data_IF_546031595255
#
_entry.id   IF_546031595255
#
_cell.length_a   1.000
_cell.length_b   1.000
_cell.length_c   1.000
_cell.angle_alpha   90.00
_cell.angle_beta   90.00
_cell.angle_gamma   90.00
#
_symmetry.space_group_name_H-M   'P 1'
#
loop_
_entity.id
_entity.type
_entity.pdbx_description
1 polymer ?
#
# COMPACT_ATOMS: atom_id res chain seq x y z
N UNK A 1 -0.35 -5.41 -11.38
CA UNK A 1 0.22 -5.03 -10.25
C UNK A 1 -1.02 -4.07 -9.59
N UNK A 2 -1.20 -4.33 -8.33
CA UNK A 2 -2.07 -2.91 -7.74
C UNK A 2 -1.35 -3.25 -6.35
N UNK A 3 -1.45 -1.77 -5.88
CA UNK A 3 -1.74 -1.32 -4.60
C UNK A 3 -3.06 -0.27 -4.07
N UNK A 4 -3.19 -0.59 -2.51
CA UNK A 4 -4.52 -0.20 -1.99
C UNK A 4 -3.57 0.58 -1.20
N UNK A 5 -4.08 1.93 -0.96
CA UNK A 5 -3.41 2.74 -0.18
C UNK A 5 -4.64 3.38 1.13
N UNK A 6 -4.48 3.64 2.16
CA UNK A 6 -5.81 4.18 2.90
C UNK A 6 -4.75 4.91 4.09
N UNK A 7 -5.33 5.72 5.10
CA UNK A 7 -4.96 6.24 6.14
C UNK A 7 -5.67 5.66 7.27
N UNK A 8 -6.24 4.76 7.27
CA UNK A 8 -6.52 3.69 8.72
C UNK A 8 -6.14 2.75 9.11
N UNK A 9 -5.53 2.01 9.80
CA UNK A 9 -5.16 0.99 9.71
C UNK A 9 -5.43 -0.29 9.35
N UNK A 10 -4.53 -1.58 9.48
CA UNK A 10 -4.55 -2.62 8.89
C UNK A 10 -6.10 -3.24 9.00
N UNK A 11 -7.01 -4.43 7.65
CA UNK A 11 -7.72 -4.65 8.06
C UNK A 11 -9.12 -3.88 7.77
N UNK A 12 -8.99 -2.55 7.78
CA UNK A 12 -9.99 -1.39 7.43
C UNK A 12 -10.38 -1.29 6.27
N UNK A 13 -10.42 -0.29 5.33
CA UNK A 13 -10.56 -0.15 3.85
C UNK A 13 -9.70 -0.72 2.84
N UNK A 14 -8.53 -0.80 2.76
CA UNK A 14 -7.61 -1.57 2.49
C UNK A 14 -7.54 -3.10 2.03
N UNK A 15 -8.69 -3.20 3.69
CA UNK A 15 -8.67 -5.12 3.81
C UNK A 15 -9.65 -5.16 2.18
N UNK A 16 -10.97 -4.09 2.81
CA UNK A 16 -12.26 -4.32 2.12
C UNK A 16 -12.12 -3.89 0.50
N UNK A 17 -11.52 -3.31 0.52
CA UNK A 17 -10.83 -2.88 -1.51
C UNK A 17 -10.53 -4.19 -1.96
N UNK A 18 -9.51 -4.38 -1.53
CA UNK A 18 -8.80 -5.80 -2.19
C UNK A 18 -9.71 -7.20 -2.30
N UNK A 19 -10.79 -7.43 -0.85
CA UNK A 19 -11.35 -8.53 -1.17
C UNK A 19 -12.31 -8.20 -2.90
N UNK A 20 -13.02 -6.61 -2.46
CA UNK A 20 -13.94 -6.58 -3.55
C UNK A 20 -12.66 -6.59 -4.94
N UNK A 21 -11.80 -6.03 -5.37
CA UNK A 21 -11.13 -6.34 -6.47
C UNK A 21 -10.51 -7.64 -7.11
N UNK A 22 -10.28 -8.35 -5.96
CA UNK A 22 -9.81 -10.04 -6.23
C UNK A 22 -10.87 -10.95 -6.49
N UNK A 23 -11.95 -10.58 -5.02
CA UNK A 23 -12.88 -11.85 -5.38
C UNK A 23 -14.10 -11.47 -5.72
N UNK A 24 -14.50 -10.13 -5.68
CA UNK A 24 -15.74 -9.59 -6.79
C UNK A 24 -15.21 -9.26 -8.26
N UNK A 25 -14.46 -8.83 -8.41
CA UNK A 25 -14.61 -8.34 -9.69
C UNK A 25 -13.29 -9.37 -10.45
N UNK A 26 -12.92 -10.61 -9.55
CA UNK A 26 -12.21 -11.62 -10.37
C UNK A 26 -10.77 -10.71 -11.00
N UNK A 27 -10.07 -10.02 -10.13
CA UNK A 27 -8.62 -9.39 -11.07
C UNK A 27 -7.51 -9.93 -10.68
N UNK A 28 -7.38 -11.48 -10.31
CA UNK A 28 -6.54 -11.80 -10.03
C UNK A 28 -5.35 -12.39 -11.16
N UNK A 29 -6.64 -12.65 -11.95
CA UNK A 29 -6.15 -12.97 -14.06
C UNK A 29 -5.11 -12.11 -14.44
N UNK A 30 -5.33 -10.54 -13.71
CA UNK A 30 -4.73 -9.62 -14.55
C UNK A 30 -3.48 -9.25 -13.84
N UNK A 31 -3.18 -10.05 -12.73
CA UNK A 31 -1.73 -9.46 -11.45
C UNK A 31 -0.73 -10.30 -11.97
N UNK A 32 0.36 -9.75 -12.20
CA UNK A 32 1.70 -9.93 -12.25
C UNK A 32 2.81 -10.44 -11.38
N UNK A 33 2.41 -9.59 -10.23
CA UNK A 33 2.50 -9.65 -9.05
C UNK A 33 1.44 -9.47 -8.01
N UNK A 34 1.98 -10.23 -6.44
CA UNK A 34 1.11 -10.15 -5.12
C UNK A 34 0.67 -8.51 -5.08
N UNK A 35 -0.98 -8.45 -4.74
CA UNK A 35 -1.39 -7.31 -4.53
C UNK A 35 -0.44 -6.65 -3.06
N UNK A 36 -0.01 -5.18 -2.86
CA UNK A 36 0.14 -4.55 -2.15
C UNK A 36 -0.93 -3.36 -1.10
N UNK A 37 -1.13 -3.66 0.31
CA UNK A 37 -1.58 -2.56 0.92
C UNK A 37 -0.86 -1.86 1.68
N UNK A 38 -1.25 -0.08 1.62
CA UNK A 38 -0.27 0.47 2.52
C UNK A 38 -1.26 1.08 3.20
N UNK A 39 -0.86 0.92 4.83
CA UNK A 39 -1.92 2.15 5.94
C UNK A 39 -1.32 2.51 6.77
N UNK A 40 -1.77 2.59 7.51
CA UNK A 40 -1.10 3.74 9.01
C UNK A 40 -0.98 2.19 9.89
N UNK A 41 0.35 2.94 10.85
CA UNK A 41 0.35 1.64 11.96
C UNK A 41 -0.26 1.60 12.61
N UNK A 42 -0.63 0.27 13.58
CA UNK A 42 -1.34 -0.37 14.48
C UNK A 42 -1.14 0.09 15.78
N UNK A 43 -1.41 1.30 16.16
CA UNK A 43 -1.44 2.06 17.00
C UNK A 43 -3.11 3.56 17.34
N UNK A 44 -3.32 3.33 18.36
CA UNK A 44 -4.44 4.81 18.68
C UNK A 44 -3.93 5.95 17.78
N UNK A 45 -4.69 6.87 17.45
CA UNK A 45 -4.45 8.10 16.78
C UNK A 45 -4.12 8.79 17.59
N UNK A 46 -2.84 9.66 16.92
CA UNK A 46 -2.89 10.62 17.52
C UNK A 46 -3.14 12.04 17.48
N UNK A 47 -2.82 12.70 18.83
CA UNK A 47 -3.86 13.75 19.93
C UNK A 47 -3.32 14.56 18.80
N UNK A 48 -2.50 15.23 17.95
CA UNK A 48 -2.15 16.14 17.48
C UNK A 48 -1.75 16.17 16.37
N UNK A 49 -1.69 17.04 15.11
CA UNK A 49 -1.48 16.76 13.53
C UNK A 49 0.32 16.04 13.47
N UNK A 50 0.98 16.26 14.70
CA UNK A 50 2.44 16.13 14.18
C UNK A 50 2.38 14.58 14.27
N UNK A 51 1.45 13.83 14.76
CA UNK A 51 1.80 12.36 14.78
C UNK A 51 0.97 11.70 13.80
N UNK A 52 0.49 12.55 13.26
CA UNK A 52 0.04 11.84 12.09
C UNK A 52 0.90 11.26 10.92
N UNK A 53 2.56 12.50 10.88
CA UNK A 53 3.32 11.84 10.01
C UNK A 53 3.74 10.49 10.84
N UNK A 54 3.95 10.16 11.73
CA UNK A 54 4.27 8.68 11.96
C UNK A 54 2.81 7.72 12.07
N UNK A 55 1.98 8.13 12.09
CA UNK A 55 0.87 7.31 11.93
C UNK A 55 0.24 6.75 10.61
N UNK A 56 -0.21 7.83 9.77
CA UNK A 56 -0.41 7.88 8.68
C UNK A 56 0.85 7.17 7.64
N UNK A 57 0.26 6.72 6.24
CA UNK A 57 1.66 6.19 5.69
C UNK A 57 1.83 7.65 4.76
N UNK A 58 3.20 7.92 4.49
CA UNK A 58 4.12 9.13 4.12
C UNK A 58 4.13 8.81 2.80
N UNK A 59 4.27 9.81 2.26
CA UNK A 59 4.34 10.01 1.18
C UNK A 59 5.82 9.38 0.55
N UNK A 60 6.83 9.46 1.42
CA UNK A 60 7.86 8.42 1.08
C UNK A 60 7.86 7.04 1.06
N UNK A 61 6.68 6.69 2.35
CA UNK A 61 6.49 4.86 2.13
C UNK A 61 5.86 4.56 1.19
N UNK A 62 4.66 5.84 0.69
CA UNK A 62 4.03 4.97 -0.60
C UNK A 62 5.32 5.17 -1.56
N UNK A 63 6.08 5.94 -1.72
CA UNK A 63 7.20 5.91 -2.78
C UNK A 63 7.92 4.77 -2.94
N UNK A 64 8.74 4.69 -1.49
CA UNK A 64 9.40 3.46 -1.74
C UNK A 64 9.04 2.30 -1.83
N UNK A 65 7.74 1.98 -1.25
CA UNK A 65 7.05 0.83 -1.62
C UNK A 65 6.53 0.37 -3.05
N UNK A 66 5.46 1.31 -3.42
CA UNK A 66 5.74 0.98 -5.05
C UNK A 66 6.32 0.89 -6.16
N UNK A 67 7.47 1.77 -5.74
CA UNK A 67 9.15 1.86 -6.51
C UNK A 67 9.33 0.30 -6.39
N UNK A 68 9.37 0.02 -5.09
CA UNK A 68 10.09 -1.37 -4.73
C UNK A 68 9.14 -2.55 -5.80
N UNK A 69 8.57 -2.26 -5.91
CA UNK A 69 7.26 -3.17 -6.99
C UNK A 69 7.77 -3.40 -7.99
N UNK A 70 8.23 -1.96 -8.66
CA UNK A 70 8.59 -1.86 -10.44
C UNK A 70 10.22 -2.33 -9.97
N UNK A 71 11.19 -2.08 -9.13
CA UNK A 71 12.27 -2.05 -8.94
C UNK A 71 12.58 -4.10 -9.06
N UNK A 72 11.62 -4.93 -8.70
CA UNK A 72 11.84 -6.14 -8.55
C UNK A 72 11.19 -6.60 -10.02
N UNK A 73 10.40 -5.58 -10.93
CA UNK A 73 10.23 -5.97 -12.32
C UNK A 73 10.82 -5.86 -12.91
N UNK A 74 11.77 -4.87 -13.09
CA UNK A 74 12.69 -4.15 -14.04
C UNK A 74 14.04 -3.43 -13.12
N UNK A 75 14.99 -4.05 -12.58
CA UNK A 75 15.84 -3.17 -11.52
C UNK A 75 16.99 -2.07 -12.30
N UNK A 76 16.81 -3.16 -13.83
CA UNK A 76 17.86 -1.48 -14.85
C UNK A 76 17.17 -0.97 -15.13
N UNK A 77 16.30 -0.69 -14.98
CA UNK A 77 15.15 0.48 -15.74
C UNK A 77 14.63 0.91 -14.15
N UNK A 78 14.64 0.84 -13.15
CA UNK A 78 14.22 0.79 -11.59
C UNK A 78 15.27 0.80 -10.45
N UNK A 79 16.28 1.02 -10.78
CA UNK A 79 17.53 0.93 -9.58
C UNK A 79 17.32 1.73 -8.15
N UNK A 80 17.57 0.72 -7.37
CA UNK A 80 16.85 0.83 -6.15
C UNK A 80 17.62 2.46 -5.70
N UNK A 81 16.28 3.02 -5.02
CA UNK A 81 16.49 3.86 -4.37
C UNK A 81 16.05 4.21 -2.94
#
# INVERSE_FOLDING_TARGET
>A
RLVVIDEDVEGGTTAFMLQQILEKQKAFRYLDADPLTICAENHRPPYASDGDYFSKPSVDDMVEKVYGMFTESNPTKYPKI
#
